data_IF_475499186525
#
_entry.id   IF_475499186525
#
_cell.length_a   1.000
_cell.length_b   1.000
_cell.length_c   1.000
_cell.angle_alpha   90.00
_cell.angle_beta   90.00
_cell.angle_gamma   90.00
#
_symmetry.space_group_name_H-M   'P 1'
#
loop_
_entity.id
_entity.type
_entity.pdbx_description
1 polymer ?
#
# COMPACT_ATOMS: atom_id res chain seq x y z
N UNK A 1 -28.59 5.37 25.98
CA UNK A 1 -27.08 6.27 25.63
C UNK A 1 -26.72 6.35 24.58
N UNK A 2 -26.90 8.22 24.67
CA UNK A 2 -26.50 8.47 23.04
C UNK A 2 -25.89 8.33 22.42
N UNK A 3 -25.85 7.17 21.44
CA UNK A 3 -25.12 7.17 20.44
C UNK A 3 -24.29 8.31 19.55
N UNK A 4 -23.35 8.73 20.14
CA UNK A 4 -22.37 9.97 19.58
C UNK A 4 -22.31 9.96 17.82
N UNK A 5 -23.07 10.46 17.33
CA UNK A 5 -23.35 10.38 15.78
C UNK A 5 -22.21 11.03 14.88
N UNK A 6 -21.17 11.68 15.46
CA UNK A 6 -20.13 12.25 14.88
C UNK A 6 -19.44 11.46 12.88
N UNK A 7 -19.36 10.13 13.55
CA UNK A 7 -19.05 9.70 12.25
C UNK A 7 -20.02 9.26 11.18
N UNK A 8 -21.57 9.45 11.63
CA UNK A 8 -22.57 8.83 10.61
C UNK A 8 -22.52 10.96 10.01
N UNK A 9 -22.68 11.63 11.08
CA UNK A 9 -22.32 13.47 10.71
C UNK A 9 -21.78 13.32 9.75
N UNK A 10 -20.67 12.94 10.38
CA UNK A 10 -19.21 13.11 8.89
C UNK A 10 -19.41 12.75 7.41
N UNK A 11 -19.93 11.80 7.54
CA UNK A 11 -20.50 10.94 6.08
C UNK A 11 -21.27 11.79 5.10
N UNK A 12 -22.57 12.15 6.17
CA UNK A 12 -23.44 13.26 5.00
C UNK A 12 -23.17 14.29 5.64
N UNK A 13 -22.21 14.59 5.51
CA UNK A 13 -21.74 16.42 5.52
C UNK A 13 -20.37 16.28 4.53
N UNK A 14 -20.10 15.34 4.07
CA UNK A 14 -19.28 14.98 2.90
C UNK A 14 -17.71 15.41 3.46
N UNK A 15 -17.67 15.05 5.21
CA UNK A 15 -16.06 15.14 5.44
C UNK A 15 -15.24 14.35 5.27
N UNK A 16 -15.26 13.22 4.71
CA UNK A 16 -14.71 11.86 4.33
C UNK A 16 -14.37 11.36 3.13
N UNK A 17 -13.18 11.36 2.38
CA UNK A 17 -13.18 10.46 1.65
C UNK A 17 -11.66 9.53 1.41
N UNK A 18 -11.86 8.68 -0.09
CA UNK A 18 -11.06 7.33 0.16
C UNK A 18 -9.95 7.65 -0.72
N UNK A 19 -9.09 6.91 -0.19
CA UNK A 19 -7.59 6.64 -1.09
C UNK A 19 -7.61 5.19 -0.83
N UNK A 20 -7.68 4.44 -2.53
CA UNK A 20 -6.93 3.42 -2.62
C UNK A 20 -5.68 2.88 -3.13
N UNK A 21 -4.63 2.14 -2.72
CA UNK A 21 -3.50 2.36 -2.57
C UNK A 21 -3.48 0.82 -4.39
N UNK A 22 -3.04 1.59 -5.43
CA UNK A 22 -2.97 0.49 -6.69
C UNK A 22 -1.89 1.06 -7.36
N UNK A 23 -0.57 1.13 -6.91
CA UNK A 23 0.52 1.12 -7.48
C UNK A 23 0.96 0.24 -7.60
N UNK A 24 0.68 -0.75 -7.59
CA UNK A 24 1.39 -2.34 -7.24
C UNK A 24 1.24 -2.50 -8.93
N UNK A 25 1.84 -3.42 -9.44
CA UNK A 25 1.50 -4.62 -10.59
C UNK A 25 0.62 -5.78 -9.81
N UNK A 26 0.98 -6.12 -8.74
CA UNK A 26 0.22 -7.85 -8.25
C UNK A 26 0.99 -8.80 -9.25
N UNK A 27 2.21 -9.26 -9.17
CA UNK A 27 2.63 -10.07 -9.61
C UNK A 27 2.78 -11.61 -9.72
N UNK A 28 2.23 -11.69 -8.07
CA UNK A 28 1.47 -13.13 -7.52
C UNK A 28 0.26 -13.62 -8.44
N UNK A 29 -0.44 -12.28 -8.54
CA UNK A 29 -1.98 -12.39 -9.16
C UNK A 29 -2.33 -12.73 -10.43
N UNK A 30 -1.00 -12.16 -10.94
CA UNK A 30 -0.87 -12.16 -12.52
C UNK A 30 0.19 -13.48 -12.64
N UNK A 31 0.78 -14.25 -12.29
CA UNK A 31 1.65 -14.91 -13.06
C UNK A 31 2.77 -14.36 -13.70
N UNK A 32 2.84 -13.23 -13.54
CA UNK A 32 3.63 -12.44 -14.46
C UNK A 32 3.58 -11.77 -15.69
N UNK A 33 1.92 -12.35 -16.22
CA UNK A 33 1.42 -11.59 -17.37
C UNK A 33 1.12 -10.07 -17.35
N UNK A 34 2.05 -9.20 -16.60
CA UNK A 34 1.54 -7.95 -17.52
C UNK A 34 0.46 -7.13 -16.74
N UNK A 35 -0.28 -7.77 -16.59
CA UNK A 35 -1.90 -7.55 -16.16
C UNK A 35 -1.89 -6.39 -14.55
N UNK A 36 -2.17 -5.99 -14.63
CA UNK A 36 -2.48 -4.89 -13.32
C UNK A 36 -3.48 -5.62 -12.18
N UNK A 37 -2.58 -6.32 -10.89
CA UNK A 37 -4.02 -5.98 -10.09
C UNK A 37 -5.26 -5.56 -9.79
N UNK A 38 -5.33 -4.72 -9.56
CA UNK A 38 -6.60 -3.67 -9.48
C UNK A 38 -7.24 -3.70 -10.58
N UNK A 39 -7.14 -3.59 -11.30
CA UNK A 39 -8.03 -3.92 -13.17
C UNK A 39 -8.53 -5.25 -13.11
N UNK A 40 -7.75 -6.40 -12.83
CA UNK A 40 -7.81 -8.01 -13.18
C UNK A 40 -8.84 -8.67 -12.86
N UNK A 41 -10.07 -8.85 -13.39
CA UNK A 41 -11.17 -9.75 -12.95
C UNK A 41 -10.97 -10.85 -12.05
N UNK A 42 -11.32 -10.66 -11.04
CA UNK A 42 -10.47 -12.70 -10.39
C UNK A 42 -11.70 -13.27 -9.50
N UNK A 43 -13.10 -12.71 -9.40
CA UNK A 43 -14.00 -13.43 -8.43
C UNK A 43 -15.50 -13.24 -9.78
N UNK A 44 -16.06 -13.96 -9.31
CA UNK A 44 -17.59 -13.88 -9.65
C UNK A 44 -18.72 -13.73 -8.84
N UNK A 45 -18.94 -12.15 -8.55
CA UNK A 45 -20.59 -11.51 -7.99
C UNK A 45 -21.79 -10.99 -8.44
N UNK A 46 -22.65 -11.37 -8.22
CA UNK A 46 -23.70 -11.05 -8.82
C UNK A 46 -23.90 -11.42 -10.50
N UNK A 47 -23.16 -12.71 -10.80
CA UNK A 47 -22.97 -13.38 -12.33
C UNK A 47 -22.01 -12.72 -13.14
N UNK A 48 -21.39 -11.97 -12.88
CA UNK A 48 -20.09 -11.10 -13.63
C UNK A 48 -18.61 -11.30 -12.35
N UNK A 49 -17.96 -11.47 -13.87
CA UNK A 49 -16.16 -11.58 -12.80
C UNK A 49 -16.11 -10.17 -12.71
N UNK A 50 -15.60 -9.80 -11.24
CA UNK A 50 -15.10 -8.27 -10.47
C UNK A 50 -14.02 -8.38 -10.23
N UNK A 51 -13.20 -6.85 -10.69
CA UNK A 51 -11.88 -6.75 -10.43
C UNK A 51 -12.08 -5.71 -9.21
N UNK A 52 -10.48 -6.40 -8.17
CA UNK A 52 -10.97 -5.76 -7.00
C UNK A 52 -10.93 -3.67 -7.15
N UNK A 53 -10.45 -3.15 -8.06
CA UNK A 53 -11.21 -1.57 -8.05
C UNK A 53 -12.85 -1.49 -8.17
N UNK A 54 -13.12 -2.38 -8.82
CA UNK A 54 -14.87 -2.54 -9.23
C UNK A 54 -15.70 -2.54 -7.96
N UNK A 55 -15.06 -3.58 -7.38
CA UNK A 55 -15.41 -4.12 -6.03
C UNK A 55 -15.70 -2.68 -5.16
N UNK A 56 -14.42 -2.08 -4.54
CA UNK A 56 -14.28 -1.03 -4.18
C UNK A 56 -15.05 0.41 -4.08
N UNK A 57 -15.36 0.79 -5.32
CA UNK A 57 -15.95 1.53 -5.82
C UNK A 57 -17.73 1.52 -5.74
N UNK A 58 -17.98 0.17 -5.73
CA UNK A 58 -19.36 -0.45 -5.54
C UNK A 58 -19.81 -0.18 -4.34
N UNK A 59 -18.81 -0.22 -3.31
CA UNK A 59 -18.86 -0.75 -1.96
C UNK A 59 -18.96 0.88 -1.68
N UNK A 60 -17.79 2.08 -1.72
CA UNK A 60 -18.26 3.34 -1.84
C UNK A 60 -19.64 3.85 -2.94
N UNK A 61 -19.99 3.44 -3.73
CA UNK A 61 -21.29 3.95 -3.94
C UNK A 61 -22.03 3.61 -3.15
N UNK A 62 -22.74 2.29 -2.05
CA UNK A 62 -23.70 1.45 -1.30
C UNK A 62 -23.43 2.52 0.01
N UNK A 63 -22.13 3.35 0.40
CA UNK A 63 -21.59 3.73 1.26
C UNK A 63 -22.39 5.54 0.61
N UNK A 64 -21.90 6.15 -0.26
CA UNK A 64 -22.66 7.69 -0.67
C UNK A 64 -24.57 7.33 -0.94
N UNK A 65 -24.79 5.95 -1.26
CA UNK A 65 -26.45 6.03 -1.48
C UNK A 65 -26.72 6.19 0.12
N UNK A 66 -26.51 5.57 0.73
CA UNK A 66 -26.54 4.68 2.52
C UNK A 66 -27.16 6.72 3.13
N UNK A 67 -25.73 7.25 2.83
CA UNK A 67 -25.87 8.49 3.82
C UNK A 67 -26.37 9.97 2.73
N UNK A 68 -26.47 9.64 1.65
CA UNK A 68 -26.66 10.65 0.75
C UNK A 68 -25.66 11.89 0.39
N UNK A 69 -24.46 11.46 0.55
CA UNK A 69 -23.48 12.19 0.00
C UNK A 69 -22.68 11.61 -0.79
N UNK A 70 -21.30 12.69 -0.97
CA UNK A 70 -20.62 12.40 -2.30
C UNK A 70 -18.93 12.20 -1.70
N UNK A 71 -18.98 10.91 -1.73
CA UNK A 71 -17.34 10.68 -0.97
C UNK A 71 -16.78 10.70 -2.50
N UNK A 72 -15.62 11.43 -2.40
CA UNK A 72 -14.28 11.52 -3.24
C UNK A 72 -13.68 9.93 -3.18
N UNK A 73 -12.88 9.38 -4.61
CA UNK A 73 -12.72 8.15 -4.45
C UNK A 73 -11.29 8.36 -4.91
N UNK A 74 -10.34 8.10 -4.55
CA UNK A 74 -8.67 8.81 -5.14
C UNK A 74 -7.99 7.01 -5.25
N UNK A 75 -7.22 6.94 -6.71
CA UNK A 75 -6.72 5.93 -6.55
C UNK A 75 -5.04 6.21 -6.71
N UNK A 76 -4.51 5.85 -5.79
CA UNK A 76 -3.30 6.06 -5.78
C UNK A 76 -2.31 4.69 -6.80
N UNK A 77 -1.91 5.32 -8.10
CA UNK A 77 -1.17 4.74 -9.00
C UNK A 77 0.44 4.75 -9.05
N UNK A 78 0.85 4.45 -9.84
CA UNK A 78 2.22 4.35 -10.31
C UNK A 78 2.66 4.90 -11.76
N UNK A 79 3.81 4.77 -12.51
CA UNK A 79 4.12 4.84 -13.65
C UNK A 79 3.71 3.57 -13.86
N UNK A 80 3.59 2.43 -13.20
CA UNK A 80 3.40 1.30 -14.01
C UNK A 80 1.84 1.17 -14.05
N UNK A 81 0.94 1.39 -13.44
CA UNK A 81 -0.42 1.35 -13.25
C UNK A 81 -1.07 2.70 -14.12
N UNK A 82 -0.87 3.75 -13.79
CA UNK A 82 -1.35 4.93 -14.31
C UNK A 82 -2.53 4.79 -15.52
N UNK A 83 -2.11 4.56 -16.55
CA UNK A 83 -2.48 4.15 -18.02
C UNK A 83 -3.41 3.61 -18.32
N UNK A 84 -3.33 2.17 -18.26
CA UNK A 84 -3.90 0.92 -17.96
C UNK A 84 -5.27 1.22 -16.70
N UNK A 85 -5.09 1.97 -15.71
CA UNK A 85 -6.12 1.57 -15.02
C UNK A 85 -7.30 3.31 -15.70
N UNK A 86 -6.07 4.31 -15.90
CA UNK A 86 -7.42 5.40 -16.42
C UNK A 86 -7.83 5.20 -17.73
N UNK A 87 -7.66 3.99 -18.59
CA UNK A 87 -8.12 3.71 -19.57
C UNK A 87 -9.09 2.86 -19.14
N UNK A 88 -9.09 1.76 -18.37
CA UNK A 88 -10.09 1.00 -17.28
C UNK A 88 -11.50 1.35 -17.03
N UNK A 89 -10.73 2.41 -16.40
CA UNK A 89 -11.91 3.99 -16.14
C UNK A 89 -12.64 4.21 -16.73
N UNK A 90 -12.36 4.72 -17.84
CA UNK A 90 -12.79 5.34 -18.52
C UNK A 90 -14.02 4.27 -19.66
N UNK A 91 -13.29 3.26 -20.18
CA UNK A 91 -14.09 2.01 -20.79
C UNK A 91 -15.41 1.49 -19.76
N UNK A 92 -15.40 1.59 -18.47
CA UNK A 92 -16.05 0.91 -17.39
C UNK A 92 -17.06 1.98 -16.95
N UNK A 93 -16.57 3.11 -17.67
CA UNK A 93 -17.72 4.56 -16.86
C UNK A 93 -17.62 4.79 -15.39
N UNK A 94 -16.04 4.62 -14.65
CA UNK A 94 -16.09 4.59 -13.58
C UNK A 94 -16.69 3.31 -12.88
N UNK A 95 -16.79 2.44 -13.83
CA UNK A 95 -17.93 1.01 -13.13
C UNK A 95 -19.39 1.01 -12.72
N UNK A 96 -19.55 2.30 -13.03
CA UNK A 96 -21.18 3.11 -12.88
C UNK A 96 -21.14 3.82 -11.23
N UNK A 97 -19.49 4.23 -10.90
CA UNK A 97 -19.96 5.13 -9.76
C UNK A 97 -20.16 6.65 -10.44
N UNK A 98 -21.18 7.00 -9.40
CA UNK A 98 -21.67 8.68 -9.41
C UNK A 98 -21.09 9.49 -9.05
N UNK A 99 -20.06 9.14 -8.14
CA UNK A 99 -19.05 10.12 -7.68
C UNK A 99 -17.85 10.61 -7.86
N UNK A 100 -17.07 11.20 -7.70
CA UNK A 100 -16.07 11.77 -8.34
C UNK A 100 -14.56 10.68 -8.18
N UNK A 101 -14.08 10.35 -9.21
CA UNK A 101 -12.96 9.48 -9.13
C UNK A 101 -11.79 10.35 -9.25
N UNK A 102 -11.19 10.56 -8.64
CA UNK A 102 -9.44 10.45 -9.16
C UNK A 102 -8.29 9.73 -9.01
N UNK A 103 -7.27 9.92 -10.48
CA UNK A 103 -6.18 9.43 -10.17
C UNK A 103 -4.94 10.70 -9.38
N UNK A 104 -4.32 9.78 -8.67
CA UNK A 104 -3.00 10.46 -7.99
C UNK A 104 -1.73 9.50 -8.79
N UNK A 105 -1.25 10.27 -9.97
CA UNK A 105 -0.32 9.51 -10.27
C UNK A 105 1.13 9.65 -8.99
N UNK A 106 1.90 8.81 -8.93
CA UNK A 106 3.24 8.39 -8.36
C UNK A 106 4.10 9.16 -9.26
N UNK A 107 4.70 10.58 -8.44
CA UNK A 107 5.36 11.15 -8.61
C UNK A 107 6.90 10.77 -7.76
N UNK A 108 6.90 9.43 -7.14
CA UNK A 108 8.25 9.00 -6.39
C UNK A 108 8.88 7.92 -7.32
N UNK A 109 9.86 7.69 -7.62
CA UNK A 109 10.52 6.56 -8.54
C UNK A 109 11.78 6.11 -7.94
N UNK A 110 12.38 5.26 -8.08
CA UNK A 110 13.73 4.82 -7.05
C UNK A 110 14.38 4.22 -8.35
N UNK A 111 15.59 4.69 -8.47
CA UNK A 111 16.60 3.65 -8.91
C UNK A 111 16.59 2.62 -8.29
N UNK A 112 16.97 1.23 -8.61
CA UNK A 112 17.52 0.27 -8.04
C UNK A 112 19.21 0.38 -8.18
N UNK A 113 19.86 -0.80 -7.38
CA UNK A 113 20.88 -0.50 -7.29
C UNK A 113 21.73 -2.05 -7.72
N UNK A 114 23.04 -2.00 -7.31
CA UNK A 114 23.65 -2.66 -7.63
C UNK A 114 23.92 -3.52 -6.14
N UNK A 115 23.88 -4.76 -5.88
CA UNK A 115 23.44 -5.15 -3.89
C UNK A 115 24.62 -5.20 -3.66
N UNK A 116 25.18 -4.92 -2.33
CA UNK A 116 26.56 -5.33 -1.65
C UNK A 116 26.36 -6.60 -1.56
N UNK A 117 27.95 -7.41 -1.84
CA UNK A 117 28.29 -8.79 -1.38
C UNK A 117 27.81 -9.15 -0.27
N UNK A 118 27.71 -8.11 0.76
CA UNK A 118 27.41 -8.41 1.82
C UNK A 118 25.92 -8.36 2.47
N UNK A 119 24.93 -8.05 1.62
CA UNK A 119 23.53 -7.87 1.91
C UNK A 119 22.99 -9.54 1.12
N UNK A 120 23.57 -9.72 -0.29
CA UNK A 120 23.91 -11.13 -0.53
C UNK A 120 23.91 -12.29 0.04
N UNK A 121 25.63 -11.82 1.01
CA UNK A 121 25.44 -13.40 1.73
C UNK A 121 24.82 -13.31 2.79
N UNK A 122 24.14 -12.10 3.50
CA UNK A 122 23.42 -12.14 4.58
C UNK A 122 21.84 -13.17 4.08
N UNK A 123 21.57 -12.95 2.95
CA UNK A 123 20.13 -13.16 2.43
C UNK A 123 20.36 -14.62 2.31
N UNK A 124 21.35 -15.13 1.75
CA UNK A 124 21.77 -16.08 1.50
C UNK A 124 22.33 -17.52 2.30
N UNK A 125 23.30 -16.87 3.15
CA UNK A 125 24.26 -17.88 3.97
C UNK A 125 23.48 -17.53 4.98
N UNK A 126 23.15 -16.57 5.95
CA UNK A 126 22.16 -16.45 7.39
C UNK A 126 21.12 -16.36 7.33
N UNK A 127 20.21 -16.08 6.48
CA UNK A 127 18.36 -15.98 6.88
C UNK A 127 17.98 -17.60 6.19
N UNK A 128 17.41 -17.61 6.94
CA UNK A 128 16.94 -19.19 6.87
C UNK A 128 16.44 -19.67 4.92
N UNK A 129 16.98 -20.56 4.79
CA UNK A 129 16.75 -20.92 3.36
C UNK A 129 16.26 -23.07 3.56
N UNK A 130 15.23 -23.58 2.32
CA UNK A 130 15.22 -24.63 1.91
C UNK A 130 16.34 -25.28 1.70
N UNK A 131 16.17 -26.35 3.03
CA UNK A 131 17.43 -27.34 2.36
C UNK A 131 17.22 -28.07 0.83
N UNK A 132 18.18 -28.15 -0.05
CA UNK A 132 17.96 -28.54 -1.08
C UNK A 132 18.95 -30.34 -1.22
N UNK A 133 18.52 -31.38 -1.96
CA UNK A 133 19.73 -32.04 -1.93
C UNK A 133 21.02 -31.41 -2.43
N UNK A 134 22.00 -32.37 -2.43
CA UNK A 134 23.66 -32.27 -2.17
C UNK A 134 23.77 -31.20 -3.50
N UNK A 135 23.57 -31.92 -4.32
CA UNK A 135 23.39 -31.55 -6.00
C UNK A 135 23.10 -30.91 -6.24
N UNK A 136 21.64 -29.91 -6.18
CA UNK A 136 20.94 -28.89 -6.67
C UNK A 136 21.55 -28.07 -5.52
N UNK A 137 22.18 -28.26 -4.03
CA UNK A 137 22.92 -27.02 -3.34
C UNK A 137 24.19 -26.60 -3.50
N UNK A 138 24.95 -27.52 -4.01
CA UNK A 138 26.17 -27.26 -5.29
C UNK A 138 25.92 -26.47 -6.24
N UNK A 139 25.14 -26.74 -7.10
CA UNK A 139 24.90 -25.67 -8.35
C UNK A 139 24.72 -24.48 -7.90
N UNK A 140 22.88 -24.24 -6.57
CA UNK A 140 22.71 -23.10 -6.10
C UNK A 140 23.57 -22.61 -5.65
N UNK A 141 24.94 -22.94 -4.72
CA UNK A 141 25.82 -22.42 -3.84
C UNK A 141 27.44 -21.62 -5.30
N UNK A 142 27.25 -22.85 -6.52
CA UNK A 142 27.96 -21.77 -7.69
C UNK A 142 27.44 -20.68 -8.43
N UNK A 143 26.23 -20.99 -8.34
CA UNK A 143 25.23 -19.69 -8.78
C UNK A 143 25.55 -18.38 -7.99
N UNK A 144 25.08 -18.54 -6.52
CA UNK A 144 25.31 -17.64 -5.87
C UNK A 144 27.20 -16.91 -5.75
N UNK A 145 27.90 -17.54 -5.81
CA UNK A 145 29.19 -17.53 -5.89
C UNK A 145 29.22 -16.37 -7.21
N UNK A 146 29.03 -16.48 -8.18
CA UNK A 146 28.76 -16.28 -9.32
C UNK A 146 28.39 -14.71 -9.75
N UNK A 147 26.97 -14.71 -8.48
CA UNK A 147 26.08 -13.31 -8.63
C UNK A 147 26.73 -12.50 -8.05
N UNK A 148 27.28 -12.68 -6.62
CA UNK A 148 28.38 -12.19 -5.56
C UNK A 148 29.86 -11.07 -6.51
N UNK A 149 30.18 -12.02 -7.49
CA UNK A 149 31.53 -11.71 -8.30
C UNK A 149 30.97 -10.88 -9.34
N UNK A 150 29.31 -11.09 -9.75
CA UNK A 150 29.26 -10.29 -10.53
C UNK A 150 28.66 -8.75 -10.34
N UNK A 151 28.45 -8.67 -8.95
CA UNK A 151 27.96 -7.58 -7.97
C UNK A 151 29.24 -6.37 -7.98
N UNK A 152 30.37 -7.14 -7.37
CA UNK A 152 31.57 -6.70 -7.10
C UNK A 152 32.24 -6.07 -8.39
N UNK A 153 31.91 -7.04 -9.77
CA UNK A 153 32.53 -6.20 -10.86
C UNK A 153 32.25 -5.02 -11.17
N UNK A 154 30.28 -5.35 -11.02
CA UNK A 154 29.43 -4.15 -11.58
C UNK A 154 29.76 -2.92 -10.65
N UNK A 155 30.16 -2.95 -9.24
CA UNK A 155 30.41 -1.74 -8.27
C UNK A 155 29.22 -1.71 -7.36
N UNK A 156 29.80 -2.44 -5.93
CA UNK A 156 28.76 -2.62 -5.38
C UNK A 156 27.90 -1.01 -4.79
N UNK A 157 26.76 -0.72 -4.58
CA UNK A 157 25.64 -0.12 -4.16
C UNK A 157 25.32 1.15 -5.08
N UNK A 158 26.13 0.83 -6.31
CA UNK A 158 26.25 1.71 -7.64
C UNK A 158 24.76 1.86 -8.44
N UNK A 159 24.31 2.71 -9.43
CA UNK A 159 22.76 2.39 -9.81
C UNK A 159 23.05 1.41 -11.04
N UNK A 160 21.72 0.30 -10.63
CA UNK A 160 21.97 -0.64 -11.78
C UNK A 160 21.39 0.44 -13.25
N UNK A 161 22.29 0.25 -13.92
CA UNK A 161 21.61 1.31 -15.10
C UNK A 161 21.65 0.18 -16.61
N UNK A 162 22.78 -0.80 -16.74
CA UNK A 162 22.29 -1.42 -17.85
C UNK A 162 21.17 -2.53 -17.60
N UNK A 163 20.19 -1.60 -18.06
CA UNK A 163 19.10 -2.63 -18.28
C UNK A 163 17.63 -1.88 -19.02
N UNK A 164 16.52 -2.03 -19.01
CA UNK A 164 14.96 -1.77 -19.44
C UNK A 164 15.05 -0.65 -17.66
N UNK A 165 14.01 0.19 -18.47
CA UNK A 165 13.76 1.33 -17.27
C UNK A 165 12.56 0.38 -15.97
N UNK A 166 11.60 -0.47 -17.08
CA UNK A 166 11.25 -1.62 -15.86
C UNK A 166 11.69 -2.24 -15.21
N UNK A 167 12.73 -2.73 -15.68
CA UNK A 167 14.03 -3.68 -14.79
C UNK A 167 14.64 -2.70 -13.66
N UNK A 168 14.83 -1.26 -14.23
CA UNK A 168 15.50 -0.31 -13.36
C UNK A 168 14.99 0.43 -12.05
N UNK A 169 14.06 0.54 -12.76
CA UNK A 169 12.94 1.49 -11.86
C UNK A 169 12.49 0.86 -10.65
N UNK A 170 11.77 1.25 -9.51
CA UNK A 170 10.73 0.88 -8.75
C UNK A 170 10.27 1.86 -7.60
N UNK A 171 9.10 1.20 -7.68
CA UNK A 171 8.32 2.32 -6.46
C UNK A 171 8.94 2.53 -5.21
N UNK A 172 8.88 3.39 -4.40
CA UNK A 172 9.76 3.45 -3.13
C UNK A 172 9.53 3.00 -1.97
N UNK A 173 7.66 2.13 -2.08
CA UNK A 173 7.18 1.75 -1.01
C UNK A 173 6.02 3.31 -0.98
N UNK A 174 4.89 1.87 -0.31
CA UNK A 174 3.79 2.82 -0.18
C UNK A 174 3.33 4.31 0.70
N UNK A 175 4.88 4.57 1.52
CA UNK A 175 4.85 5.64 2.49
C UNK A 175 4.48 6.73 1.49
N UNK A 176 5.36 7.02 -0.01
CA UNK A 176 4.90 8.19 -0.79
C UNK A 176 4.07 8.19 -1.66
N UNK A 177 2.50 6.92 -0.95
CA UNK A 177 1.52 7.28 -1.78
C UNK A 177 0.67 8.37 -1.41
N UNK A 178 0.79 8.70 0.20
CA UNK A 178 -0.24 10.01 0.16
C UNK A 178 0.76 11.31 -0.09
N UNK A 179 2.18 11.44 0.46
CA UNK A 179 2.89 12.51 -0.28
C UNK A 179 2.81 12.85 -1.62
N UNK A 180 2.91 12.11 -2.58
CA UNK A 180 2.46 12.03 -4.05
C UNK A 180 0.88 13.01 -4.03
N UNK A 181 -0.02 12.43 -3.50
CA UNK A 181 -0.92 13.89 -3.84
C UNK A 181 -1.47 15.01 -2.92
N UNK A 182 0.38 15.54 -2.54
CA UNK A 182 0.60 16.65 -2.30
C UNK A 182 1.15 17.68 -3.66
N UNK A 183 2.15 16.50 -3.63
CA UNK A 183 3.06 16.96 -4.75
C UNK A 183 1.99 16.73 -6.21
N UNK A 184 1.81 16.18 -6.36
CA UNK A 184 0.83 15.88 -7.94
C UNK A 184 -0.89 16.80 -8.12
N UNK A 185 -0.82 17.87 -6.70
CA UNK A 185 -1.97 18.50 -6.46
C UNK A 185 -3.42 17.70 -6.86
N UNK A 186 -3.45 16.36 -6.30
CA UNK A 186 -4.47 15.76 -6.18
C UNK A 186 -5.17 15.77 -4.99
N UNK A 187 -4.67 16.39 -3.75
CA UNK A 187 -5.59 16.42 -1.84
C UNK A 187 -5.50 18.08 -2.79
N UNK A 188 -5.11 18.97 -3.44
CA UNK A 188 -5.62 20.66 -3.26
C UNK A 188 -6.65 20.38 -4.56
N UNK A 189 -6.93 19.15 -5.51
CA UNK A 189 -8.20 20.00 -6.18
C UNK A 189 -9.23 19.45 -5.67
N UNK A 190 -8.81 17.82 -4.56
CA UNK A 190 -10.30 17.38 -3.68
C UNK A 190 -10.52 18.70 -2.76
N UNK A 191 -9.61 19.03 -2.12
CA UNK A 191 -10.06 20.67 -1.04
C UNK A 191 -10.75 21.44 -1.79
N UNK A 192 -10.18 21.85 -3.16
CA UNK A 192 -10.87 22.99 -3.82
C UNK A 192 -12.36 22.27 -4.27
N UNK A 193 -12.28 21.10 -4.37
CA UNK A 193 -13.84 21.03 -5.43
C UNK A 193 -14.48 20.54 -3.55
N UNK A 194 -14.47 20.06 -2.65
CA UNK A 194 -14.89 19.89 -1.22
C UNK A 194 -14.06 20.53 -0.49
N UNK A 195 -14.54 21.36 0.21
CA UNK A 195 -13.76 22.16 1.12
C UNK A 195 -14.40 21.63 2.58
N UNK A 196 -15.44 20.81 2.72
CA UNK A 196 -15.78 20.18 3.73
C UNK A 196 -14.84 18.93 3.83
N UNK A 197 -14.13 18.34 3.35
CA UNK A 197 -13.74 17.27 3.39
C UNK A 197 -12.52 17.73 4.66
N UNK A 198 -12.10 16.80 5.53
CA UNK A 198 -11.52 16.73 7.01
C UNK A 198 -11.00 15.25 7.29
N UNK A 199 -11.64 14.47 6.33
CA UNK A 199 -11.03 13.02 6.90
C UNK A 199 -10.79 12.40 5.03
N UNK A 200 -9.76 11.25 5.83
CA UNK A 200 -9.71 10.30 4.56
C UNK A 200 -9.41 8.86 5.09
N UNK A 201 -9.77 7.79 4.24
CA UNK A 201 -10.01 6.09 4.94
C UNK A 201 -8.87 5.98 3.64
N UNK A 202 -7.51 5.25 4.01
CA UNK A 202 -6.87 4.84 3.21
C UNK A 202 -6.94 3.16 3.71
N UNK A 203 -6.81 2.56 2.52
CA UNK A 203 -6.21 1.50 2.32
C UNK A 203 -5.94 0.38 0.71
N UNK A 204 -5.55 -0.72 1.46
CA UNK A 204 -4.60 -1.50 -0.04
C UNK A 204 -6.05 -1.85 -0.71
N UNK A 205 -5.18 -1.99 -1.94
CA UNK A 205 -6.61 -2.68 -3.16
C UNK A 205 -6.95 -3.87 -2.90
N UNK A 206 -5.97 -4.90 -1.70
CA UNK A 206 -6.62 -5.91 -1.85
C UNK A 206 -7.35 -6.27 -0.64
N UNK A 207 -7.54 -5.20 0.08
CA UNK A 207 -8.53 -5.51 1.77
C UNK A 207 -9.49 -4.86 1.18
N UNK A 208 -10.63 -6.03 0.80
CA UNK A 208 -11.34 -5.71 0.28
C UNK A 208 -12.53 -5.54 0.88
N UNK A 209 -12.52 -6.11 2.46
CA UNK A 209 -13.83 -5.78 3.75
C UNK A 209 -13.08 -3.97 3.95
N UNK A 210 -12.26 -3.42 3.99
CA UNK A 210 -11.99 -1.86 3.80
C UNK A 210 -13.49 -1.14 3.69
N UNK A 211 -14.04 -0.77 4.11
CA UNK A 211 -15.28 0.59 3.62
C UNK A 211 -15.27 1.66 5.18
N UNK A 212 -15.93 2.61 4.42
CA UNK A 212 -16.14 4.15 5.74
C UNK A 212 -17.06 3.05 6.81
N UNK A 213 -16.61 2.67 8.14
CA UNK A 213 -17.25 2.71 9.07
C UNK A 213 -17.69 4.12 10.00
N UNK A 214 -18.73 4.21 10.19
CA UNK A 214 -19.23 5.38 11.23
C UNK A 214 -18.59 5.44 12.58
N UNK A 215 -18.76 4.10 13.21
CA UNK A 215 -18.31 4.03 14.03
C UNK A 215 -16.65 3.88 14.44
N UNK A 216 -15.43 3.67 13.46
CA UNK A 216 -14.44 3.87 13.04
C UNK A 216 -14.41 5.10 13.06
N UNK A 217 -14.85 5.83 12.11
CA UNK A 217 -14.46 7.58 11.62
C UNK A 217 -14.97 8.20 13.13
N UNK A 218 -15.71 7.65 13.84
CA UNK A 218 -16.66 8.43 15.25
C UNK A 218 -15.37 8.26 16.48
N UNK A 219 -14.88 7.24 15.97
CA UNK A 219 -13.78 7.10 17.04
C UNK A 219 -12.28 8.03 16.86
N UNK A 220 -12.08 7.94 15.02
CA UNK A 220 -10.78 8.76 14.89
C UNK A 220 -10.99 10.01 15.31
N UNK A 221 -12.06 10.68 14.64
CA UNK A 221 -12.73 11.99 14.98
C UNK A 221 -12.49 12.51 16.59
N UNK A 222 -12.96 11.52 17.68
CA UNK A 222 -13.20 12.08 18.82
C UNK A 222 -11.88 12.07 19.55
N UNK A 223 -11.35 11.00 19.28
CA UNK A 223 -9.91 10.47 19.96
C UNK A 223 -8.60 11.54 19.54
N UNK A 224 -9.48 12.44 18.49
CA UNK A 224 -8.18 13.37 18.02
C UNK A 224 -7.32 13.31 17.71
N UNK A 225 -7.13 11.98 16.60
CA UNK A 225 -6.12 11.34 16.39
C UNK A 225 -5.23 12.48 14.99
N UNK A 226 -3.81 11.96 14.61
CA UNK A 226 -3.70 12.72 13.21
C UNK A 226 -3.89 11.02 12.59
N UNK A 227 -3.66 9.98 12.92
CA UNK A 227 -3.61 8.27 12.30
C UNK A 227 -3.96 7.33 13.23
N UNK A 228 -5.76 7.20 12.97
CA UNK A 228 -6.42 5.39 13.64
C UNK A 228 -5.88 4.73 12.43
N UNK A 229 -4.90 3.64 12.94
CA UNK A 229 -4.56 2.65 12.36
C UNK A 229 -5.57 1.54 12.62
N UNK A 230 -6.19 0.49 11.21
CA UNK A 230 -6.60 -0.65 11.99
C UNK A 230 -5.93 -1.65 11.74
N UNK A 231 -6.08 -2.96 12.44
CA UNK A 231 -5.35 -4.10 12.87
C UNK A 231 -6.24 -4.90 13.06
N UNK A 232 -6.16 -5.93 12.75
CA UNK A 232 -7.01 -7.70 12.95
C UNK A 232 -5.87 -8.88 13.83
N UNK A 233 -6.79 -9.05 14.60
CA UNK A 233 -5.88 -10.71 15.18
C UNK A 233 -5.14 -11.41 14.44
N UNK A 234 -3.91 -11.41 14.28
CA UNK A 234 -2.95 -12.39 13.48
C UNK A 234 -3.35 -13.78 13.37
N UNK A 235 -3.07 -14.33 12.58
CA UNK A 235 -3.13 -15.59 11.87
C UNK A 235 -1.80 -16.00 11.29
N UNK A 236 -1.46 -17.35 11.52
CA UNK A 236 -0.25 -18.05 10.97
C UNK A 236 -0.01 -17.60 9.70
N UNK A 237 -1.17 -17.62 8.93
CA UNK A 237 -1.00 -17.10 7.56
C UNK A 237 -0.41 -15.72 6.68
N UNK A 238 -0.51 -14.62 8.36
CA UNK A 238 -0.80 -13.71 7.74
C UNK A 238 1.10 -13.25 7.91
N UNK A 239 1.56 -12.91 6.77
CA UNK A 239 2.82 -12.41 6.72
C UNK A 239 2.94 -10.90 6.30
N UNK A 240 4.13 -9.95 7.79
CA UNK A 240 3.88 -8.69 7.38
C UNK A 240 3.80 -7.81 8.87
N UNK A 241 3.72 -6.49 8.63
CA UNK A 241 4.25 -5.83 9.98
C UNK A 241 2.50 -5.91 11.20
N UNK A 242 3.05 -6.03 11.84
CA UNK A 242 2.15 -5.30 12.99
C UNK A 242 2.20 -5.02 14.64
N UNK A 243 1.06 -5.15 14.94
CA UNK A 243 1.44 -3.87 16.62
C UNK A 243 2.16 -4.19 17.31
N UNK A 244 3.00 -3.54 17.59
CA UNK A 244 4.38 -3.77 19.05
C UNK A 244 4.22 -2.46 19.61
N UNK A 245 4.73 -2.53 21.12
CA UNK A 245 4.89 -1.27 22.30
C UNK A 245 6.70 -1.58 22.24
N UNK A 246 7.67 -0.62 21.39
CA UNK A 246 8.69 -0.83 21.47
C UNK A 246 9.27 0.50 22.32
N UNK A 247 10.08 0.67 23.49
CA UNK A 247 10.84 1.60 23.95
C UNK A 247 9.17 2.57 24.86
N UNK A 248 7.99 1.71 25.21
CA UNK A 248 6.84 2.50 25.79
C UNK A 248 5.68 2.97 24.79
N UNK A 249 6.07 2.67 23.81
CA UNK A 249 5.26 3.42 22.75
C UNK A 249 4.86 2.66 21.71
N UNK A 250 3.41 2.22 21.97
CA UNK A 250 2.77 1.49 21.04
C UNK A 250 2.59 2.39 19.52
N UNK A 251 3.25 1.37 18.61
CA UNK A 251 3.36 1.40 17.04
C UNK A 251 3.62 0.43 16.31
N UNK A 252 3.20 0.61 14.93
CA UNK A 252 3.40 -0.33 13.70
C UNK A 252 4.60 -0.76 13.31
N UNK A 253 5.29 -1.99 13.18
CA UNK A 253 6.40 -2.51 13.79
C UNK A 253 6.26 -3.51 12.04
N UNK A 254 7.20 -2.95 10.96
CA UNK A 254 7.14 -3.59 9.54
C UNK A 254 7.90 -4.86 10.12
N UNK A 255 7.53 -6.00 8.71
CA UNK A 255 7.87 -7.56 9.19
C UNK A 255 9.49 -7.55 8.90
N UNK A 256 9.95 -6.56 7.79
CA UNK A 256 11.40 -6.23 7.44
C UNK A 256 12.24 -5.27 8.63
N UNK A 257 11.33 -4.74 9.76
CA UNK A 257 12.74 -4.00 11.11
C UNK A 257 12.50 -5.50 11.78
N UNK A 258 11.81 -6.65 11.88
CA UNK A 258 12.31 -7.83 12.93
C UNK A 258 13.78 -7.94 12.94
N UNK A 259 14.22 -8.33 13.61
CA UNK A 259 15.50 -9.01 14.03
C UNK A 259 15.63 -10.28 13.03
N UNK A 260 14.26 -11.14 13.47
CA UNK A 260 14.13 -12.53 13.07
C UNK A 260 13.14 -12.69 12.63
N UNK A 261 12.60 -13.71 11.48
CA UNK A 261 11.66 -13.78 10.99
C UNK A 261 10.57 -14.25 12.35
N UNK A 262 11.19 -15.53 12.71
CA UNK A 262 10.16 -15.53 13.98
C UNK A 262 9.42 -14.99 15.14
N UNK A 263 10.14 -13.53 14.86
CA UNK A 263 9.80 -12.71 15.84
C UNK A 263 8.10 -12.17 15.77
N UNK A 264 8.04 -12.26 14.76
CA UNK A 264 6.30 -11.77 13.81
C UNK A 264 5.66 -12.64 14.71
N UNK A 265 5.62 -14.30 14.72
CA UNK A 265 4.80 -14.59 15.16
C UNK A 265 4.73 -14.38 16.88
N UNK A 266 5.20 -13.75 17.39
CA UNK A 266 5.03 -12.89 18.67
C UNK A 266 3.75 -11.90 18.76
N UNK A 267 3.85 -11.14 17.62
CA UNK A 267 2.79 -10.23 17.00
C UNK A 267 1.41 -10.30 17.19
N UNK A 268 0.46 -10.03 18.50
CA UNK A 268 -0.59 -10.58 18.45
C UNK A 268 -1.75 -9.97 17.07
N UNK A 269 -1.46 -8.75 16.33
CA UNK A 269 -1.93 -8.01 15.89
C UNK A 269 -1.08 -7.81 14.25
N UNK A 270 -2.23 -8.05 13.76
CA UNK A 270 -1.98 -7.72 12.06
C UNK A 270 -2.21 -6.27 11.64
N UNK A 271 -1.17 -5.83 11.01
CA UNK A 271 -1.32 -4.52 9.96
C UNK A 271 -2.19 -4.48 8.81
N UNK A 272 -3.39 -4.24 9.00
CA UNK A 272 -4.45 -4.29 7.53
C UNK A 272 -3.98 -3.51 6.93
N UNK A 273 -3.60 -2.53 6.69
CA UNK A 273 -2.85 -1.00 5.95
C UNK A 273 -4.07 -0.27 5.57
N UNK A 274 -5.23 -0.23 6.52
CA UNK A 274 -6.23 0.23 6.35
C UNK A 274 -5.84 1.75 7.82
N UNK A 275 -6.18 3.29 7.00
CA UNK A 275 -5.42 3.95 7.77
C UNK A 275 -6.38 5.03 7.73
N UNK A 276 -6.90 5.23 9.07
CA UNK A 276 -7.98 6.80 9.19
C UNK A 276 -6.92 8.15 9.48
N UNK A 277 -7.03 9.17 8.40
CA UNK A 277 -6.16 10.50 8.37
C UNK A 277 -7.00 11.29 8.30
N UNK A 278 -6.53 12.06 9.46
CA UNK A 278 -7.11 13.60 9.23
C UNK A 278 -6.50 14.91 8.74
N UNK A 279 -6.79 15.64 7.68
CA UNK A 279 -5.95 15.98 6.75
C UNK A 279 -5.35 17.40 7.62
N UNK A 280 -5.92 17.87 8.16
CA UNK A 280 -5.27 19.23 8.27
C UNK A 280 -4.21 18.74 9.40
N UNK A 281 -4.45 17.96 10.48
CA UNK A 281 -3.30 17.88 10.81
C UNK A 281 -2.27 16.83 10.33
N UNK A 282 -2.73 15.96 9.40
CA UNK A 282 -1.33 15.10 8.65
C UNK A 282 -0.69 16.26 8.07
N UNK A 283 -1.15 17.27 7.12
CA UNK A 283 -0.61 18.64 6.56
C UNK A 283 0.68 19.42 7.59
N UNK A 284 0.04 19.36 8.71
CA UNK A 284 1.09 20.15 9.65
C UNK A 284 2.15 19.34 10.44
N UNK A 285 2.11 17.91 10.06
CA UNK A 285 3.20 17.06 10.52
C UNK A 285 4.19 17.42 8.51
N UNK A 286 3.48 17.57 7.39
CA UNK A 286 4.58 18.34 6.66
C UNK A 286 4.99 19.45 6.69
N UNK A 287 4.41 20.01 7.72
CA UNK A 287 4.80 21.66 8.08
C UNK A 287 3.67 22.87 6.91
N UNK A 288 2.70 22.15 6.38
CA UNK A 288 1.77 22.48 5.71
C UNK A 288 0.31 23.13 6.04
N UNK A 289 -0.55 23.70 5.65
CA UNK A 289 -1.82 24.06 5.99
C UNK A 289 -2.30 23.71 4.29
N UNK A 290 -3.77 23.98 4.46
CA UNK A 290 -4.65 24.04 3.32
C UNK A 290 -4.18 24.80 1.88
N UNK A 291 -4.14 26.42 2.54
CA UNK A 291 -3.84 27.04 2.05
C UNK A 291 -2.16 26.74 0.85
N UNK A 292 -0.94 26.26 1.70
CA UNK A 292 -0.38 25.98 1.01
C UNK A 292 -0.08 25.23 -0.10
N UNK A 293 -1.05 24.04 -0.20
CA UNK A 293 -1.47 23.06 -1.20
C UNK A 293 -2.18 24.09 -2.84
N UNK A 294 -2.52 25.48 -2.27
CA UNK A 294 -3.01 26.13 -3.68
C UNK A 294 -1.92 26.79 -4.01
N UNK A 295 -1.12 27.59 -2.85
CA UNK A 295 -0.30 28.70 -3.25
C UNK A 295 1.38 28.38 -3.01
N UNK A 296 1.64 27.12 -2.65
CA UNK A 296 3.09 27.21 -2.87
C UNK A 296 3.65 26.21 -3.96
N UNK A 297 4.17 26.47 -4.41
CA UNK A 297 5.23 25.76 -5.78
C UNK A 297 5.74 23.94 -5.41
N UNK A 298 5.20 23.40 -6.67
CA UNK A 298 5.72 21.67 -6.19
C UNK A 298 7.47 21.52 -5.71
N UNK A 299 8.37 22.44 -5.73
CA UNK A 299 8.98 22.39 -5.21
C UNK A 299 9.31 22.52 -3.99
N UNK A 300 8.55 23.57 -3.09
CA UNK A 300 8.36 23.64 -1.73
C UNK A 300 7.55 23.09 -0.94
N UNK A 301 6.72 22.02 -1.40
CA UNK A 301 5.91 21.18 -1.37
C UNK A 301 7.08 19.98 -1.24
N UNK A 302 7.78 19.73 -2.36
CA UNK A 302 8.82 18.69 -2.35
C UNK A 302 9.43 18.50 -1.20
N UNK A 303 10.15 19.94 -0.71
CA UNK A 303 10.77 19.96 0.38
C UNK A 303 10.18 19.67 1.72
N UNK A 304 8.63 20.48 1.93
CA UNK A 304 8.22 19.61 2.82
C UNK A 304 8.31 18.10 3.09
N UNK A 305 8.01 17.03 2.04
CA UNK A 305 7.61 16.08 2.03
C UNK A 305 8.91 15.36 2.08
N UNK A 306 10.35 15.83 1.81
CA UNK A 306 11.79 15.24 2.35
C UNK A 306 12.00 15.44 3.83
N UNK A 307 11.38 16.39 4.24
CA UNK A 307 11.71 17.01 5.35
C UNK A 307 10.84 15.49 6.24
N UNK A 308 9.97 15.05 5.95
CA UNK A 308 9.22 13.74 6.93
C UNK A 308 10.10 12.73 6.42
N UNK A 309 10.44 12.28 5.35
CA UNK A 309 10.86 11.49 4.52
C UNK A 309 11.88 11.17 5.22
N UNK A 310 13.08 11.91 5.66
CA UNK A 310 14.17 12.13 6.41
C UNK A 310 14.05 10.71 7.86
N UNK A 311 12.67 11.33 8.52
CA UNK A 311 12.44 10.68 9.86
C UNK A 311 11.78 9.51 9.47
N UNK A 312 11.45 9.16 8.86
CA UNK A 312 11.27 7.52 8.35
C UNK A 312 11.76 6.58 8.21
N UNK A 313 12.09 5.35 8.76
CA UNK A 313 13.18 4.11 8.06
C UNK A 313 13.00 4.24 6.65
N UNK A 314 14.18 3.56 5.76
CA UNK A 314 14.42 3.16 4.74
C UNK A 314 15.05 1.77 5.02
N UNK A 315 13.81 0.74 4.47
CA UNK A 315 14.27 -0.64 4.32
C UNK A 315 15.10 -0.66 2.72
N UNK A 316 15.77 -2.05 3.21
CA UNK A 316 16.97 -1.90 1.68
C UNK A 316 16.30 -3.68 1.49
N UNK A 317 16.01 -3.57 0.51
CA UNK A 317 15.39 -5.56 0.11
C UNK A 317 15.77 -5.62 -1.63
N UNK A 318 16.28 -7.42 -1.32
CA UNK A 318 16.81 -7.53 -2.53
C UNK A 318 15.91 -8.01 -3.22
N UNK A 319 15.62 -7.51 -4.53
CA UNK A 319 14.70 -8.18 -5.67
C UNK A 319 15.34 -9.12 -6.75
N UNK A 320 14.40 -9.76 -7.37
CA UNK A 320 15.04 -10.54 -8.75
C UNK A 320 14.77 -9.43 -9.76
N UNK A 321 15.68 -9.27 -10.65
CA UNK A 321 14.97 -8.71 -12.45
C UNK A 321 15.84 -9.75 -13.18
N UNK A 322 14.67 -9.25 -14.38
CA UNK A 322 15.39 -10.17 -15.39
C UNK A 322 16.25 -9.10 -16.18
N UNK A 323 17.42 -9.84 -16.81
CA UNK A 323 18.42 -9.21 -17.90
C UNK A 323 18.06 -10.16 -18.87
N UNK A 324 17.63 -9.38 -19.95
CA UNK A 324 17.51 -9.64 -21.66
C UNK A 324 18.72 -9.49 -22.72
N UNK A 325 19.23 -10.60 -23.36
CA UNK A 325 20.63 -10.47 -24.05
C UNK A 325 20.86 -11.59 -25.19
N UNK A 326 21.67 -10.91 -26.36
CA UNK A 326 21.38 -11.86 -27.23
C UNK A 326 20.05 -11.82 -27.95
N UNK A 327 19.65 -13.43 -28.53
CA UNK A 327 18.59 -14.07 -29.22
C UNK A 327 17.91 -14.43 -28.42
N UNK A 328 17.83 -13.66 -27.37
CA UNK A 328 16.25 -13.99 -26.53
C UNK A 328 16.91 -15.00 -25.07
N UNK A 329 18.17 -14.96 -24.89
CA UNK A 329 18.43 -15.38 -23.55
C UNK A 329 17.87 -14.78 -22.27
N UNK A 330 17.61 -15.32 -21.04
CA UNK A 330 16.91 -14.55 -20.07
C UNK A 330 18.51 -14.80 -18.66
N UNK A 331 18.44 -13.65 -17.57
CA UNK A 331 19.86 -13.85 -16.90
C UNK A 331 18.47 -13.51 -15.83
N UNK A 332 18.83 -13.54 -14.51
CA UNK A 332 18.11 -13.43 -13.40
C UNK A 332 19.24 -12.43 -12.36
N UNK A 333 19.12 -11.48 -12.44
CA UNK A 333 19.96 -10.96 -11.49
C UNK A 333 19.47 -10.23 -9.70
N UNK A 334 20.17 -10.21 -9.37
CA UNK A 334 19.35 -9.44 -7.60
C UNK A 334 20.13 -8.23 -7.86
N UNK A 335 19.07 -7.28 -7.19
CA UNK A 335 19.28 -5.72 -7.29
C UNK A 335 19.19 -5.58 -6.26
N UNK A 336 19.15 -3.89 -5.44
CA UNK A 336 19.00 -3.67 -4.25
C UNK A 336 18.17 -2.71 -4.71
N UNK A 337 16.85 -2.62 -3.88
CA UNK A 337 15.53 -1.87 -3.86
C UNK A 337 15.65 -1.06 -2.63
N UNK A 338 15.47 0.60 -2.29
CA UNK A 338 14.72 0.68 -1.35
C UNK A 338 13.30 1.18 -1.22
N UNK A 339 12.74 1.10 0.29
CA UNK A 339 11.47 1.07 0.41
C UNK A 339 11.05 1.99 1.45
N UNK A 340 10.13 3.17 2.31
CA UNK A 340 9.46 3.52 2.94
C UNK A 340 7.90 3.06 3.20
N UNK A 341 7.53 2.68 4.21
CA UNK A 341 6.34 2.17 4.47
C UNK A 341 5.59 2.97 5.30
N UNK A 342 3.97 2.86 5.05
CA UNK A 342 3.31 3.89 5.73
C UNK A 342 3.36 3.71 7.18
N UNK A 343 3.59 2.12 7.07
CA UNK A 343 2.69 2.14 9.24
C UNK A 343 4.22 2.38 9.61
N UNK A 344 5.23 2.94 9.61
CA UNK A 344 6.40 3.43 10.31
C UNK A 344 6.07 5.01 10.42
N UNK A 345 4.74 5.59 10.14
CA UNK A 345 4.54 7.17 10.11
C UNK A 345 4.33 6.63 12.03
N UNK A 346 3.63 5.59 12.42
CA UNK A 346 3.44 5.45 13.65
C UNK A 346 4.51 5.89 14.45
N UNK A 347 5.83 5.59 13.84
CA UNK A 347 6.73 5.78 15.16
C UNK A 347 7.15 7.03 15.11
N UNK A 348 7.01 8.13 14.71
CA UNK A 348 7.08 9.56 15.02
C UNK A 348 6.57 10.13 16.12
N UNK A 349 7.60 10.38 17.20
CA UNK A 349 7.10 10.55 18.13
C UNK A 349 5.98 11.81 18.43
N UNK A 350 5.66 12.85 17.47
CA UNK A 350 4.83 14.21 17.22
C UNK A 350 3.72 13.92 16.46
N UNK A 351 3.58 12.53 15.85
CA UNK A 351 2.06 12.02 15.42
C UNK A 351 1.48 11.46 16.52
N UNK A 352 0.53 12.05 16.33
CA UNK A 352 -0.58 11.15 17.14
C UNK A 352 -1.34 9.94 16.93
N UNK A 353 -1.05 8.78 17.60
CA UNK A 353 -1.70 7.78 16.05
C UNK A 353 -2.87 6.54 17.34
N UNK A 354 -3.91 6.53 16.80
CA UNK A 354 -4.57 5.67 17.49
C UNK A 354 -4.71 4.18 17.08
N UNK A 355 -5.10 3.59 17.41
CA UNK A 355 -5.46 1.95 16.68
C UNK A 355 -6.78 0.98 17.26
N UNK A 356 -7.66 0.56 16.06
CA UNK A 356 -8.69 -0.23 15.56
C UNK A 356 -8.69 -1.70 15.75
N UNK A 357 -9.16 -2.43 16.52
CA UNK A 357 -9.23 -3.84 16.38
C UNK A 357 -9.97 -3.97 15.70
N UNK A 358 -10.40 -4.54 14.21
CA UNK A 358 -11.36 -4.74 13.19
C UNK A 358 -11.53 -5.93 13.31
N UNK A 359 -12.90 -6.69 12.74
CA UNK A 359 -13.23 -8.01 12.42
C UNK A 359 -12.28 -8.48 11.43
N UNK A 360 -11.71 -9.74 11.23
CA UNK A 360 -11.31 -10.56 10.21
C UNK A 360 -11.43 -9.65 9.04
N UNK A 361 -12.87 -10.09 8.35
CA UNK A 361 -13.32 -9.85 7.22
C UNK A 361 -13.30 -8.50 6.89
N UNK A 362 -13.32 -7.29 7.47
CA UNK A 362 -12.84 -5.99 7.26
C UNK A 362 -11.01 -5.60 6.78
N UNK A 363 -10.35 -6.30 7.58
CA UNK A 363 -8.92 -6.18 8.01
C UNK A 363 -8.24 -7.31 6.79
N UNK A 364 -8.88 -8.55 6.26
CA UNK A 364 -8.45 -9.23 5.50
C UNK A 364 -7.46 -8.55 4.19
N UNK A 365 -5.99 -9.45 3.77
CA UNK A 365 -5.73 -9.06 2.63
C UNK A 365 -5.45 -10.31 1.97
N UNK A 366 -6.05 -10.07 0.54
CA UNK A 366 -6.39 -11.10 -0.54
C UNK A 366 -5.03 -10.65 -1.23
N UNK A 367 -3.43 -11.17 -0.64
CA UNK A 367 -1.95 -11.53 -1.08
C UNK A 367 -1.89 -12.06 -2.56
N UNK A 368 -2.33 -13.80 -2.40
CA UNK A 368 -2.16 -14.70 -3.40
C UNK A 368 -3.66 -15.13 -3.77
N UNK A 369 -3.89 -15.40 -5.08
CA UNK A 369 -4.88 -16.00 -5.78
C UNK A 369 -5.16 -17.64 -5.03
N UNK A 370 -4.39 -18.56 -4.26
CA UNK A 370 -4.42 -19.21 -3.57
C UNK A 370 -5.34 -19.45 -2.25
N UNK A 371 -5.43 -17.83 -2.22
CA UNK A 371 -6.44 -17.44 -0.43
C UNK A 371 -7.85 -17.92 -0.77
N UNK A 372 -7.92 -17.83 -2.53
CA UNK A 372 -9.63 -17.28 -2.84
C UNK A 372 -10.69 -18.47 -2.24
N UNK A 373 -10.06 -19.84 -2.18
CA UNK A 373 -11.05 -20.97 -1.77
C UNK A 373 -11.57 -20.92 -0.49
N UNK A 374 -10.70 -20.13 0.67
CA UNK A 374 -10.58 -19.92 2.15
C UNK A 374 -11.44 -19.32 2.37
N UNK A 375 -11.18 -17.91 1.39
CA UNK A 375 -12.19 -17.00 1.39
C UNK A 375 -13.26 -16.84 1.08
N UNK A 376 -13.86 -17.97 0.12
CA UNK A 376 -14.64 -18.33 -0.05
C UNK A 376 -15.47 -18.92 1.01
N UNK A 377 -15.08 -19.91 1.55
CA UNK A 377 -15.47 -21.14 2.20
C UNK A 377 -15.52 -20.53 3.98
N UNK A 378 -14.93 -19.49 4.44
CA UNK A 378 -15.40 -18.72 5.54
C UNK A 378 -16.54 -17.63 5.44
N UNK A 379 -17.00 -17.31 4.42
CA UNK A 379 -18.05 -16.62 3.86
C UNK A 379 -17.64 -15.12 3.69
N UNK A 380 -16.27 -14.68 4.07
CA UNK A 380 -15.92 -13.63 4.01
C UNK A 380 -16.53 -12.55 2.64
N UNK A 381 -16.25 -13.82 1.26
CA UNK A 381 -16.86 -13.32 -0.20
C UNK A 381 -18.02 -12.54 -0.11
N UNK A 382 -19.28 -13.47 1.01
CA UNK A 382 -20.50 -13.63 0.88
C UNK A 382 -20.70 -12.13 1.96
N UNK A 383 -19.96 -11.84 2.95
CA UNK A 383 -19.52 -10.55 3.40
C UNK A 383 -19.72 -9.09 2.82
N UNK A 384 -18.63 -9.42 1.54
CA UNK A 384 -18.10 -8.09 1.31
C UNK A 384 -18.73 -7.89 0.05
N UNK A 385 -19.88 -8.87 -0.70
CA UNK A 385 -21.01 -8.92 -1.91
C UNK A 385 -21.89 -8.53 -1.44
N UNK A 386 -22.09 -8.28 0.16
CA UNK A 386 -23.53 -7.63 0.77
C UNK A 386 -23.08 -6.08 0.90
N UNK A 387 -21.88 -5.78 0.44
CA UNK A 387 -21.35 -3.96 1.34
C UNK A 387 -21.56 -3.59 0.08
N UNK A 388 -21.90 -4.17 -1.05
CA UNK A 388 -21.33 -3.68 -2.98
C UNK A 388 -22.98 -3.32 -3.36
N UNK A 389 -23.34 -1.83 -3.85
CA UNK A 389 -23.67 -1.49 -4.63
C UNK A 389 -22.85 -1.90 -6.78
N UNK A 390 -23.53 -2.96 -6.77
CA UNK A 390 -22.84 -3.24 -8.42
C UNK A 390 -24.36 -2.58 -9.44
#
# INVERSE_FOLDING_TARGET
NDFDKAGSDAISNNKIGVVCLAAGVGSRWTKGAGVIKAINPFVEMNGKHRSFLEIHLAKNKSTAEKYNSEIPFVIATSYLTQQPIEKQLLLSSNYGYPGKVYLSPGKSIGQRFIPMERDLRFLWEEMPQEQLDENKQKVRDALRRTLIGWAKDKGEGSDYADNIAFQRLSPLGHWYEVPNMLRNGTLAKIISENPAIENLLLHNIDTLGADISPEALNYHIKSGNTLSFEVIPRRIDDSGGGLAKINGKIRLLEGLALPNEEDELKLSYYNTMTTWINIDKLLNVFGLNRNDLLTKTEAEITEAVRSVAKRIPTYVTIKDVKYRWGNGQEDILPVAQIEKLWGDMSSLTDVKCGYIVSPRVRGQQLKDPAQLDSWVADGSKSVIESMCRF
#
